data_IF_275304269238
#
_entry.id   IF_275304269238
#
_cell.length_a   1.000
_cell.length_b   1.000
_cell.length_c   1.000
_cell.angle_alpha   90.00
_cell.angle_beta   90.00
_cell.angle_gamma   90.00
#
_symmetry.space_group_name_H-M   'P 1'
#
loop_
_entity.id
_entity.type
_entity.pdbx_description
1 polymer ?
#
# COMPACT_ATOMS: atom_id res chain seq x y z
N UNK A 1 -2.39 15.68 87.05
CA UNK A 1 -1.99 16.00 85.60
C UNK A 1 -3.41 15.88 84.77
N UNK A 2 -3.13 16.94 84.30
CA UNK A 2 -4.62 16.92 83.32
C UNK A 2 -4.56 16.28 81.79
N UNK A 3 -4.93 15.18 81.45
CA UNK A 3 -5.27 14.92 79.97
C UNK A 3 -5.64 15.59 79.12
N UNK A 4 -5.23 16.22 78.23
CA UNK A 4 -5.40 17.22 77.25
C UNK A 4 -6.37 16.37 76.57
N UNK A 5 -7.94 17.33 76.52
CA UNK A 5 -9.19 16.15 75.80
C UNK A 5 -8.45 16.53 74.15
N UNK A 6 -8.51 14.98 73.62
CA UNK A 6 -7.97 14.97 72.26
C UNK A 6 -9.52 15.31 71.19
N UNK A 7 -9.17 16.58 71.03
CA UNK A 7 -10.51 17.11 70.08
C UNK A 7 -10.17 16.64 68.64
N UNK A 8 -11.15 15.23 68.58
CA UNK A 8 -11.39 14.74 66.89
C UNK A 8 -12.44 14.79 66.82
N UNK A 9 -12.61 16.18 66.12
CA UNK A 9 -14.20 17.08 66.31
C UNK A 9 -14.80 15.54 65.05
N UNK A 10 -16.29 15.64 65.00
CA UNK A 10 -16.73 14.64 63.94
C UNK A 10 -16.84 14.77 62.91
N UNK A 11 -16.15 16.44 62.38
CA UNK A 11 -16.30 16.99 61.30
C UNK A 11 -15.01 16.24 60.90
N UNK A 12 -13.82 16.50 61.60
CA UNK A 12 -12.57 15.68 61.01
C UNK A 12 -12.55 14.33 61.16
N UNK A 13 -13.41 13.66 61.57
CA UNK A 13 -13.69 11.96 61.50
C UNK A 13 -14.29 12.09 60.11
N UNK A 14 -15.58 12.23 60.12
CA UNK A 14 -16.19 12.77 58.54
C UNK A 14 -15.24 12.89 57.16
N UNK A 15 -14.30 14.12 57.32
CA UNK A 15 -13.44 14.80 56.32
C UNK A 15 -12.31 13.51 56.26
N UNK A 16 -11.64 12.71 57.06
CA UNK A 16 -11.16 11.47 56.98
C UNK A 16 -11.63 10.62 56.28
N UNK A 17 -12.89 10.31 56.81
CA UNK A 17 -13.76 9.06 56.26
C UNK A 17 -13.59 9.22 54.65
N UNK A 18 -14.35 10.62 54.16
CA UNK A 18 -14.66 10.86 52.87
C UNK A 18 -13.28 10.94 52.10
N UNK A 19 -12.09 11.36 52.63
CA UNK A 19 -10.70 10.90 52.01
C UNK A 19 -10.11 9.92 51.81
N UNK A 20 -10.14 8.76 53.20
CA UNK A 20 -10.30 7.48 52.58
C UNK A 20 -10.78 6.31 51.97
N UNK A 21 -11.90 6.96 51.73
CA UNK A 21 -12.94 5.93 50.74
C UNK A 21 -13.06 7.26 49.06
N UNK A 22 -12.43 8.12 48.63
CA UNK A 22 -11.40 8.67 47.64
C UNK A 22 -10.38 8.09 47.54
N UNK A 23 -9.34 8.00 48.42
CA UNK A 23 -8.19 7.23 47.99
C UNK A 23 -8.44 5.95 47.62
N UNK A 24 -9.47 4.99 48.46
CA UNK A 24 -9.70 3.29 48.08
C UNK A 24 -9.96 3.39 46.99
N UNK A 25 -11.06 4.61 46.15
CA UNK A 25 -11.42 4.15 44.66
C UNK A 25 -10.33 4.92 43.79
N UNK A 26 -9.70 5.45 43.88
CA UNK A 26 -8.46 5.61 42.85
C UNK A 26 -7.56 4.58 43.50
N UNK A 27 -7.23 3.68 43.90
CA UNK A 27 -6.71 2.58 44.23
C UNK A 27 -6.86 1.76 43.11
N UNK A 28 -8.51 1.40 43.39
CA UNK A 28 -9.00 0.55 42.24
C UNK A 28 -8.96 0.94 41.37
N UNK A 29 -9.63 1.96 41.03
CA UNK A 29 -9.51 2.62 39.38
C UNK A 29 -7.70 2.04 39.03
N UNK A 30 -7.34 2.53 39.53
CA UNK A 30 -6.11 2.15 39.58
C UNK A 30 -5.09 0.97 38.76
N UNK A 31 -5.63 -0.32 39.84
CA UNK A 31 -5.44 -1.63 39.79
C UNK A 31 -6.69 -2.37 38.59
N UNK A 32 -7.56 -1.88 38.29
CA UNK A 32 -8.61 -2.20 37.16
C UNK A 32 -7.78 -1.52 35.86
N UNK A 33 -7.73 -0.34 35.82
CA UNK A 33 -6.59 0.24 34.75
C UNK A 33 -5.41 -0.81 34.16
N UNK A 34 -4.50 -1.09 35.46
CA UNK A 34 -3.43 -1.75 35.58
C UNK A 34 -3.75 -3.27 34.64
N UNK A 35 -4.46 -3.94 35.16
CA UNK A 35 -5.11 -5.44 35.20
C UNK A 35 -5.79 -5.47 33.40
N UNK A 36 -6.32 -4.38 33.12
CA UNK A 36 -6.87 -4.48 31.99
C UNK A 36 -6.33 -4.12 30.75
N UNK A 37 -4.89 -3.81 30.65
CA UNK A 37 -3.80 -3.00 29.77
C UNK A 37 -3.90 -4.19 28.84
N UNK A 38 -3.19 -5.31 29.12
CA UNK A 38 -3.29 -6.69 27.99
C UNK A 38 -4.16 -6.57 27.46
N UNK A 39 -5.07 -6.75 27.42
CA UNK A 39 -6.32 -7.00 26.74
C UNK A 39 -6.79 -5.31 25.92
N UNK A 40 -6.37 -4.27 26.29
CA UNK A 40 -6.37 -2.89 25.58
C UNK A 40 -5.22 -3.18 24.77
N UNK A 41 -3.90 -3.83 24.90
CA UNK A 41 -2.90 -3.67 24.29
C UNK A 41 -3.30 -4.60 22.94
N UNK A 42 -3.90 -5.49 23.38
CA UNK A 42 -4.62 -6.57 21.97
C UNK A 42 -5.78 -6.04 21.29
N UNK A 43 -6.18 -4.76 21.66
CA UNK A 43 -7.16 -4.16 20.67
C UNK A 43 -6.90 -3.45 20.05
N UNK A 44 -5.47 -2.65 20.28
CA UNK A 44 -4.74 -1.90 18.94
C UNK A 44 -4.36 -2.17 18.02
N UNK A 45 -5.53 -1.88 17.04
CA UNK A 45 -5.47 -1.85 15.81
C UNK A 45 -4.94 -1.25 14.71
N UNK A 46 -4.46 -0.10 15.19
CA UNK A 46 -3.77 1.18 14.48
C UNK A 46 -2.62 2.33 15.33
N UNK A 47 -2.07 3.24 14.60
CA UNK A 47 -0.82 3.86 15.90
C UNK A 47 -1.79 4.96 16.26
N UNK A 48 -2.59 5.46 15.52
CA UNK A 48 -3.34 6.30 16.49
C UNK A 48 -4.26 5.85 18.06
N UNK A 49 -4.62 3.96 18.14
CA UNK A 49 -5.23 3.63 18.78
C UNK A 49 -3.72 3.12 19.92
N UNK A 50 -2.64 2.51 19.85
CA UNK A 50 -1.47 2.75 20.26
C UNK A 50 -0.32 4.29 20.88
N UNK A 51 -0.66 5.54 20.06
CA UNK A 51 -0.59 6.46 20.95
C UNK A 51 -1.61 7.30 21.63
N UNK A 52 -2.94 6.47 21.45
CA UNK A 52 -2.99 7.70 22.69
C UNK A 52 -3.65 6.01 24.22
N UNK A 53 -3.12 4.97 23.82
CA UNK A 53 -3.28 4.12 24.88
C UNK A 53 -1.51 4.32 26.00
N UNK A 54 -0.58 4.79 24.79
CA UNK A 54 0.69 5.62 25.36
C UNK A 54 0.82 6.41 26.20
N UNK A 55 -0.34 7.33 25.66
CA UNK A 55 -0.53 8.98 26.24
C UNK A 55 -1.24 8.46 28.17
N UNK A 56 -2.54 7.70 27.87
CA UNK A 56 -2.99 7.05 29.04
C UNK A 56 -2.00 6.84 29.83
N UNK A 57 -1.42 6.01 29.64
CA UNK A 57 -0.44 4.85 30.29
C UNK A 57 0.58 6.00 30.77
N UNK A 58 1.58 6.72 30.34
CA UNK A 58 2.08 7.72 30.76
C UNK A 58 1.73 8.61 31.76
N UNK A 59 0.37 9.06 31.82
CA UNK A 59 -0.49 9.69 33.17
C UNK A 59 -0.56 9.06 34.12
N UNK A 60 -0.69 7.78 33.94
CA UNK A 60 -0.76 7.10 35.31
C UNK A 60 0.82 6.76 35.73
N UNK A 61 1.41 6.47 35.01
CA UNK A 61 2.79 6.13 35.17
C UNK A 61 3.30 6.50 36.47
N UNK A 62 3.18 8.18 36.73
CA UNK A 62 4.34 8.76 37.93
C UNK A 62 2.98 8.22 39.24
N UNK A 63 1.54 7.58 39.47
CA UNK A 63 1.20 7.44 40.16
C UNK A 63 1.72 6.08 40.83
N UNK A 64 2.83 5.42 39.97
CA UNK A 64 2.97 4.21 40.59
C UNK A 64 4.52 4.01 41.04
N UNK A 65 4.81 5.24 41.22
CA UNK A 65 6.69 5.08 41.51
C UNK A 65 7.10 4.48 42.46
N UNK A 66 7.95 3.49 42.54
CA UNK A 66 8.17 2.34 43.54
C UNK A 66 7.25 1.66 43.60
N UNK A 67 6.57 1.09 43.23
CA UNK A 67 5.70 -0.34 42.75
C UNK A 67 5.93 -0.92 41.92
N UNK A 68 5.52 -2.26 41.89
CA UNK A 68 5.87 -3.57 41.31
C UNK A 68 4.68 -2.97 39.73
N UNK A 69 3.85 -2.65 39.87
CA UNK A 69 2.58 -2.29 38.91
C UNK A 69 3.68 -1.06 38.13
N UNK A 70 4.57 -0.22 37.98
CA UNK A 70 4.97 0.19 37.31
C UNK A 70 5.85 -0.19 36.41
N UNK A 71 6.69 -1.76 36.75
CA UNK A 71 7.17 -2.34 35.63
C UNK A 71 5.83 -2.87 34.76
N UNK A 72 5.03 -3.16 34.59
CA UNK A 72 3.94 -3.37 34.11
C UNK A 72 3.31 -2.25 32.94
N UNK A 73 3.17 -1.24 33.45
CA UNK A 73 3.00 0.27 32.93
C UNK A 73 4.31 0.64 32.28
N UNK A 74 5.55 0.11 32.32
CA UNK A 74 6.77 0.59 31.53
C UNK A 74 6.48 -0.81 29.89
N UNK A 75 6.29 -2.05 30.13
CA UNK A 75 6.19 -2.85 29.83
C UNK A 75 5.00 -2.23 28.87
N UNK A 76 3.71 -1.82 29.33
CA UNK A 76 2.98 -1.31 28.54
C UNK A 76 3.21 -0.64 27.61
N UNK A 77 4.24 0.42 27.93
CA UNK A 77 4.69 1.48 27.41
C UNK A 77 5.54 1.39 26.09
N UNK A 78 6.78 0.21 26.33
CA UNK A 78 7.06 0.07 25.06
C UNK A 78 6.69 -0.89 24.20
N UNK A 79 5.41 -1.72 24.87
CA UNK A 79 4.84 -2.33 23.97
C UNK A 79 3.65 -1.47 22.82
N UNK A 80 3.54 -0.27 23.53
CA UNK A 80 2.70 0.63 22.79
C UNK A 80 3.79 1.04 21.05
N UNK A 81 4.64 1.76 21.68
CA UNK A 81 5.70 2.46 21.05
C UNK A 81 6.23 1.10 19.90
N UNK A 82 6.13 0.09 20.37
CA UNK A 82 6.62 -0.94 18.96
C UNK A 82 5.46 -1.15 18.22
N UNK A 83 4.00 -0.81 18.66
CA UNK A 83 2.74 -1.11 18.25
C UNK A 83 2.76 0.05 17.18
N UNK A 84 2.87 0.99 17.95
CA UNK A 84 3.19 2.74 16.90
C UNK A 84 3.88 2.52 15.62
N UNK A 85 5.18 1.83 15.51
CA UNK A 85 5.65 1.65 14.98
C UNK A 85 5.46 0.77 13.74
N UNK A 86 4.76 -0.35 14.18
CA UNK A 86 4.27 -1.50 13.41
C UNK A 86 3.53 -1.12 12.28
N UNK A 87 2.38 -0.30 13.33
CA UNK A 87 1.54 0.35 12.26
C UNK A 87 1.67 1.46 11.47
N UNK A 88 2.90 2.24 11.65
CA UNK A 88 3.05 3.46 10.80
C UNK A 88 3.87 2.99 9.75
N UNK A 89 4.63 1.85 9.91
CA UNK A 89 5.13 0.83 8.75
C UNK A 89 4.11 0.23 7.89
N UNK A 90 2.95 -0.07 8.24
CA UNK A 90 1.91 -0.88 7.74
C UNK A 90 1.07 0.43 6.69
N UNK A 91 0.99 1.52 7.17
CA UNK A 91 0.26 2.63 6.63
C UNK A 91 1.37 2.99 5.71
N UNK A 92 2.31 2.91 5.67
CA UNK A 92 3.61 3.14 4.52
C UNK A 92 3.97 1.99 3.49
N UNK A 93 3.31 0.59 3.74
CA UNK A 93 2.76 -0.62 2.85
C UNK A 93 1.80 -0.33 2.27
N UNK A 94 0.42 0.14 3.33
CA UNK A 94 -0.56 -0.01 2.52
C UNK A 94 -0.57 1.77 1.12
N UNK A 95 0.14 2.47 1.65
CA UNK A 95 0.42 3.55 0.70
C UNK A 95 1.20 3.60 -0.60
N UNK A 96 2.08 2.54 -0.61
CA UNK A 96 2.57 1.23 -1.36
C UNK A 96 2.06 0.52 -2.42
N UNK A 97 1.46 -0.13 -1.81
CA UNK A 97 -0.10 -1.20 -2.25
C UNK A 97 -0.55 0.23 -3.25
N UNK A 98 -1.32 0.86 -2.51
CA UNK A 98 -1.90 1.96 -3.33
C UNK A 98 -1.47 2.85 -4.87
N UNK A 99 -0.11 2.80 -5.03
CA UNK A 99 0.46 3.70 -6.00
C UNK A 99 1.16 2.91 -6.64
N UNK A 100 0.86 1.36 -6.86
CA UNK A 100 1.82 0.57 -7.61
C UNK A 100 1.34 0.61 -8.72
N UNK A 101 2.57 1.20 -9.38
CA UNK A 101 2.84 0.95 -10.70
C UNK A 101 3.43 0.27 -11.48
N UNK A 102 4.90 -0.33 -11.27
CA UNK A 102 5.50 -1.11 -11.85
C UNK A 102 5.73 -2.51 -11.19
N UNK A 103 5.82 -3.35 -11.75
CA UNK A 103 5.78 -4.81 -11.26
C UNK A 103 7.08 -4.94 -9.99
N UNK A 104 8.05 -4.50 -10.63
CA UNK A 104 9.38 -4.59 -10.24
C UNK A 104 9.30 -4.27 -8.30
N UNK A 105 8.33 -3.42 -8.43
CA UNK A 105 8.05 -3.00 -6.52
C UNK A 105 7.33 -4.03 -5.75
N UNK A 106 6.62 -5.09 -6.43
CA UNK A 106 6.20 -6.18 -5.16
C UNK A 106 6.70 -6.60 -4.56
N UNK A 107 8.09 -7.35 -5.18
CA UNK A 107 8.93 -8.19 -3.86
C UNK A 107 9.32 -7.38 -3.02
N UNK A 108 9.86 -5.60 -3.12
CA UNK A 108 10.35 -4.50 -1.93
C UNK A 108 8.78 -4.85 -1.14
N UNK A 109 7.94 -5.11 -1.40
CA UNK A 109 6.79 -4.68 -0.69
C UNK A 109 6.79 -5.84 0.51
N UNK A 110 6.54 -7.17 -0.28
CA UNK A 110 6.48 -8.68 -0.21
C UNK A 110 7.60 -8.39 1.18
N UNK A 111 9.08 -8.11 0.93
CA UNK A 111 10.27 -8.33 1.78
C UNK A 111 9.49 -7.44 2.88
N UNK A 112 8.91 -6.55 2.97
CA UNK A 112 8.80 -5.53 4.24
C UNK A 112 7.85 -5.78 4.99
N UNK A 113 6.51 -6.78 4.49
CA UNK A 113 5.74 -7.17 4.87
C UNK A 113 6.20 -8.28 5.67
N UNK A 114 7.07 -9.03 5.21
CA UNK A 114 8.08 -10.35 5.81
C UNK A 114 8.50 -10.49 6.81
N UNK A 115 9.82 -9.11 7.03
CA UNK A 115 10.25 -8.46 7.73
C UNK A 115 9.59 -7.68 8.79
N UNK A 116 8.42 -7.16 8.91
CA UNK A 116 7.57 -6.74 9.97
C UNK A 116 6.96 -8.38 10.67
N UNK A 117 6.59 -9.20 9.70
CA UNK A 117 6.36 -10.53 10.73
C UNK A 117 7.55 -10.91 11.85
N UNK A 118 8.22 -11.06 10.86
CA UNK A 118 9.73 -11.59 11.52
C UNK A 118 10.42 -11.14 12.75
N UNK A 119 10.84 -9.70 12.84
CA UNK A 119 10.96 -8.54 13.55
C UNK A 119 10.29 -8.71 14.73
N UNK A 120 9.09 -9.42 14.98
CA UNK A 120 8.32 -9.36 16.38
C UNK A 120 7.62 -11.01 16.14
N UNK A 121 7.92 -11.70 16.11
CA UNK A 121 7.95 -13.29 16.18
C UNK A 121 7.78 -13.89 17.64
N UNK A 122 8.52 -12.76 18.19
CA UNK A 122 8.50 -13.17 19.89
C UNK A 122 7.17 -12.54 20.51
N UNK A 123 6.02 -12.73 20.41
CA UNK A 123 4.70 -12.71 21.10
C UNK A 123 4.42 -10.97 21.24
N UNK A 124 5.52 -10.13 20.67
CA UNK A 124 5.12 -8.91 20.79
C UNK A 124 3.86 -8.31 20.05
N UNK A 125 3.15 -9.18 18.93
CA UNK A 125 1.70 -8.77 18.38
C UNK A 125 1.18 -9.62 18.82
N UNK A 126 -0.41 -9.94 19.42
CA UNK A 126 -1.31 -10.72 19.56
C UNK A 126 -1.13 -11.10 18.23
N UNK A 127 -2.74 -11.98 18.30
CA UNK A 127 -2.46 -13.11 16.85
C UNK A 127 -3.67 -12.15 15.75
N UNK A 128 -4.65 -11.17 16.33
CA UNK A 128 -5.45 -10.53 15.39
C UNK A 128 -4.45 -9.47 14.96
N UNK A 129 -3.68 -8.75 15.55
CA UNK A 129 -2.54 -8.02 14.68
C UNK A 129 -1.87 -8.27 14.07
N UNK A 130 -0.71 -9.74 14.51
CA UNK A 130 -0.02 -10.68 12.93
C UNK A 130 -1.28 -10.62 11.93
N UNK A 131 -2.46 -11.16 12.06
CA UNK A 131 -3.32 -11.39 10.75
C UNK A 131 -3.60 -9.46 9.98
N UNK A 132 -3.39 -8.91 11.18
CA UNK A 132 -3.66 -7.74 10.05
C UNK A 132 -2.50 -7.30 8.98
N UNK A 133 -1.21 -7.56 10.07
CA UNK A 133 -0.15 -7.27 8.85
C UNK A 133 0.00 -8.69 7.88
N UNK A 134 -0.69 -9.89 7.87
CA UNK A 134 -0.53 -10.86 6.93
C UNK A 134 -1.47 -10.51 6.07
N UNK A 135 -2.30 -9.86 6.28
CA UNK A 135 -3.62 -9.22 5.17
C UNK A 135 -3.31 -8.52 4.13
N UNK A 136 -2.39 -7.90 4.76
CA UNK A 136 -1.71 -7.14 3.47
C UNK A 136 -0.84 -7.64 2.15
N UNK A 137 -0.71 -8.88 2.77
CA UNK A 137 -0.50 -9.52 1.43
C UNK A 137 -1.34 -10.23 0.51
N UNK A 138 -2.20 -10.20 1.69
CA UNK A 138 -3.65 -10.76 0.11
C UNK A 138 -4.46 -9.30 -0.57
N UNK A 139 -4.23 -8.49 0.19
CA UNK A 139 -4.57 -6.75 -0.55
C UNK A 139 -3.20 -6.77 -1.80
N UNK A 140 -1.95 -6.62 -1.39
CA UNK A 140 -1.27 -6.20 -2.45
C UNK A 140 -1.26 -7.52 -3.39
N UNK A 141 -1.86 -8.92 -3.06
CA UNK A 141 -1.73 -10.23 -4.09
C UNK A 141 -3.00 -9.60 -5.46
N UNK A 142 -4.03 -8.91 -4.42
CA UNK A 142 -5.45 -8.24 -5.08
C UNK A 142 -5.51 -7.58 -5.61
N UNK A 143 -4.27 -6.42 -5.28
CA UNK A 143 -3.76 -5.25 -6.35
C UNK A 143 -3.14 -5.37 -7.60
N UNK A 144 -2.21 -6.49 -7.31
CA UNK A 144 -1.37 -6.92 -8.91
C UNK A 144 -2.74 -7.79 -9.29
N UNK A 145 -3.60 -8.42 -9.41
CA UNK A 145 -4.38 -9.23 -10.05
C UNK A 145 -5.70 -8.36 -10.88
N UNK A 146 -5.96 -7.14 -10.19
CA UNK A 146 -6.66 -6.10 -10.97
C UNK A 146 -5.53 -5.33 -11.83
N UNK A 147 -4.25 -5.05 -11.36
CA UNK A 147 -3.75 -4.25 -12.40
C UNK A 147 -3.26 -5.41 -13.58
N UNK A 148 -3.12 -6.81 -13.82
CA UNK A 148 -2.94 -7.36 -14.75
C UNK A 148 -4.35 -7.65 -15.45
N UNK A 149 -5.26 -7.90 -14.69
CA UNK A 149 -6.92 -7.80 -15.78
C UNK A 149 -6.82 -6.39 -16.42
N UNK A 150 -6.29 -5.14 -15.70
CA UNK A 150 -6.76 -3.41 -16.27
C UNK A 150 -5.64 -3.68 -17.70
N UNK A 151 -4.14 -4.65 -17.33
CA UNK A 151 -3.63 -4.54 -18.81
C UNK A 151 -3.87 -5.07 -19.84
N UNK A 152 -4.47 -6.76 -19.40
CA UNK A 152 -5.35 -7.50 -20.25
C UNK A 152 -6.61 -6.75 -20.74
N UNK A 153 -7.54 -6.03 -20.34
CA UNK A 153 -8.45 -5.16 -21.05
C UNK A 153 -7.79 -4.07 -22.44
N UNK A 154 -6.62 -3.63 -21.57
CA UNK A 154 -6.35 -2.47 -22.78
C UNK A 154 -5.85 -3.36 -23.56
N UNK A 155 -5.04 -4.06 -23.74
CA UNK A 155 -4.68 -4.94 -25.05
C UNK A 155 -5.94 -5.33 -25.96
N UNK A 156 -6.94 -6.06 -25.48
CA UNK A 156 -7.94 -6.64 -26.05
C UNK A 156 -8.76 -5.34 -26.44
N UNK A 157 -8.55 -3.93 -25.94
CA UNK A 157 -9.19 -2.96 -26.45
C UNK A 157 -8.39 -2.47 -27.76
N UNK A 158 -7.14 -2.33 -27.71
CA UNK A 158 -6.54 -2.49 -29.11
C UNK A 158 -6.41 -3.48 -29.86
N UNK A 159 -6.56 -4.97 -29.72
CA UNK A 159 -7.03 -6.24 -31.01
C UNK A 159 -8.22 -5.80 -31.48
N UNK A 160 -9.18 -5.15 -30.69
CA UNK A 160 -10.65 -4.85 -31.37
C UNK A 160 -10.48 -3.75 -32.14
N UNK A 161 -10.06 -2.55 -31.99
CA UNK A 161 -9.49 -1.54 -32.32
C UNK A 161 -9.04 -1.65 -34.10
N UNK A 162 -8.13 -2.90 -34.07
CA UNK A 162 -7.46 -3.48 -35.03
C UNK A 162 -8.26 -4.03 -35.73
N UNK A 163 -8.66 -5.12 -35.57
CA UNK A 163 -10.16 -5.69 -36.05
C UNK A 163 -11.28 -4.72 -36.92
N UNK A 164 -11.69 -3.87 -36.02
CA UNK A 164 -12.50 -2.60 -36.73
C UNK A 164 -12.15 -1.94 -38.02
N UNK A 165 -10.76 -1.97 -38.03
CA UNK A 165 -10.30 -1.14 -38.58
C UNK A 165 -10.43 0.19 -38.59
N UNK A 166 -10.16 0.70 -37.36
CA UNK A 166 -9.79 1.86 -36.87
C UNK A 166 -8.47 2.12 -37.00
N UNK A 167 -8.31 3.44 -36.78
CA UNK A 167 -7.20 4.44 -37.41
C UNK A 167 -6.28 3.82 -36.99
N UNK A 168 -4.97 3.66 -37.80
CA UNK A 168 -3.89 2.47 -36.76
C UNK A 168 -2.42 3.88 -36.63
N UNK A 169 -2.88 5.10 -36.83
CA UNK A 169 -2.13 6.07 -36.47
C UNK A 169 -1.88 6.19 -34.96
N UNK A 170 -0.54 6.28 -34.49
CA UNK A 170 -0.19 6.45 -33.29
C UNK A 170 -0.42 4.87 -32.81
N UNK A 171 -1.24 4.04 -33.04
CA UNK A 171 -1.35 2.36 -32.34
C UNK A 171 -0.39 1.67 -32.40
N UNK A 172 0.93 2.09 -33.47
CA UNK A 172 2.05 1.51 -33.35
C UNK A 172 2.77 1.89 -31.94
N UNK A 173 2.94 3.16 -31.55
CA UNK A 173 3.80 3.86 -30.57
C UNK A 173 3.09 3.47 -29.21
N UNK A 174 1.72 3.42 -29.06
CA UNK A 174 0.76 2.80 -28.06
C UNK A 174 1.35 0.98 -27.79
N UNK A 175 1.37 0.57 -28.53
CA UNK A 175 1.68 -1.33 -28.28
C UNK A 175 3.15 -1.18 -27.99
N UNK A 176 3.78 -0.26 -28.29
CA UNK A 176 5.29 -0.26 -27.78
C UNK A 176 5.85 0.35 -26.38
N UNK A 177 4.68 0.37 -25.72
CA UNK A 177 4.93 1.00 -24.50
C UNK A 177 3.59 0.37 -23.97
N UNK A 178 3.78 -0.99 -23.59
CA UNK A 178 2.52 -1.75 -22.84
C UNK A 178 2.39 -1.33 -21.25
N UNK A 179 1.35 -1.40 -20.93
CA UNK A 179 1.54 -1.71 -19.18
C UNK A 179 1.86 -2.36 -18.51
N UNK A 180 2.64 -1.92 -17.45
CA UNK A 180 3.90 -2.69 -17.14
C UNK A 180 3.34 -4.31 -15.98
N UNK A 181 2.25 -4.54 -15.97
CA UNK A 181 1.43 -5.59 -15.06
C UNK A 181 0.70 -6.58 -16.53
N UNK A 182 1.76 -6.54 -17.77
CA UNK A 182 0.81 -7.38 -18.62
C UNK A 182 1.62 -8.77 -18.72
N UNK A 183 1.49 -9.67 -18.58
CA UNK A 183 1.75 -11.60 -18.16
C UNK A 183 2.24 -11.73 -19.21
N UNK A 184 3.48 -12.51 -18.85
CA UNK A 184 4.06 -13.16 -20.11
C UNK A 184 3.40 -13.66 -21.47
N UNK A 185 2.20 -14.80 -21.23
CA UNK A 185 1.30 -15.14 -22.14
C UNK A 185 0.91 -13.27 -23.01
N UNK A 186 0.42 -12.97 -22.54
CA UNK A 186 -0.16 -11.40 -23.37
C UNK A 186 1.13 -10.67 -23.67
N UNK A 187 2.16 -10.59 -23.44
CA UNK A 187 3.41 -10.29 -23.97
C UNK A 187 3.46 -10.51 -25.70
N UNK A 188 3.04 -11.65 -25.24
CA UNK A 188 3.57 -12.97 -26.78
C UNK A 188 2.52 -12.55 -27.60
N UNK A 189 0.98 -12.00 -27.35
CA UNK A 189 -0.63 -11.74 -28.08
C UNK A 189 0.03 -10.12 -28.48
N UNK A 190 0.60 -9.74 -27.57
CA UNK A 190 1.32 -7.81 -28.11
C UNK A 190 2.19 -8.15 -29.42
N UNK A 191 3.30 -8.72 -29.00
CA UNK A 191 3.92 -8.62 -30.32
C UNK A 191 3.26 -9.21 -31.37
N UNK A 192 2.83 -10.22 -31.31
CA UNK A 192 1.63 -10.80 -32.56
C UNK A 192 0.78 -9.59 -33.35
N UNK A 193 0.45 -8.65 -32.34
CA UNK A 193 -0.67 -7.44 -32.58
C UNK A 193 0.17 -6.83 -33.53
N UNK A 194 1.69 -6.10 -32.70
CA UNK A 194 2.58 -5.19 -33.05
C UNK A 194 3.00 -5.64 -34.30
N UNK A 195 3.39 -6.80 -34.28
CA UNK A 195 3.40 -7.21 -36.21
C UNK A 195 2.31 -7.36 -37.18
N UNK A 196 1.04 -7.12 -36.67
CA UNK A 196 0.00 -7.16 -37.61
C UNK A 196 -0.39 -6.02 -37.83
N UNK A 197 0.38 -4.59 -36.99
CA UNK A 197 -0.34 -3.38 -36.73
C UNK A 197 0.81 -2.91 -38.37
N UNK A 198 2.14 -2.97 -37.75
CA UNK A 198 3.05 -2.93 -38.84
C UNK A 198 3.29 -3.47 -39.83
N UNK A 199 2.52 -4.47 -40.38
CA UNK A 199 1.87 -4.78 -41.69
C UNK A 199 1.63 -4.16 -42.69
N UNK A 200 0.47 -3.76 -41.72
CA UNK A 200 -1.01 -2.94 -42.36
C UNK A 200 -0.30 -1.61 -42.29
N UNK A 201 0.42 -0.71 -41.41
CA UNK A 201 0.87 0.56 -41.87
C UNK A 201 2.05 0.17 -42.79
N UNK A 202 2.67 -0.59 -43.56
CA UNK A 202 4.00 -0.92 -44.71
C UNK A 202 2.52 -0.73 -45.67
N UNK A 203 1.71 -1.76 -45.79
CA UNK A 203 0.98 -2.16 -46.69
C UNK A 203 0.22 -0.90 -47.28
N UNK A 204 -0.34 0.24 -46.02
CA UNK A 204 -1.22 1.42 -46.34
C UNK A 204 -0.19 2.56 -46.90
N UNK A 205 1.02 2.45 -46.55
CA UNK A 205 2.17 3.41 -46.85
C UNK A 205 2.37 3.11 -48.71
N UNK A 206 2.47 1.78 -48.94
CA UNK A 206 2.94 1.21 -50.40
C UNK A 206 1.80 1.90 -50.95
N UNK A 207 0.44 1.22 -50.24
CA UNK A 207 -0.90 1.81 -51.71
C UNK A 207 -0.98 3.36 -51.67
N UNK A 208 -0.12 4.17 -50.54
CA UNK A 208 0.02 5.64 -51.14
C UNK A 208 1.13 5.86 -52.10
N UNK A 209 1.86 5.33 -51.47
CA UNK A 209 2.88 5.57 -52.94
C UNK A 209 2.00 4.95 -54.57
N UNK A 210 1.82 3.87 -54.22
CA UNK A 210 1.06 3.62 -55.84
C UNK A 210 0.27 4.73 -55.92
N UNK A 211 -1.13 5.12 -55.56
CA UNK A 211 -1.78 6.18 -55.56
C UNK A 211 -1.45 7.32 -55.91
N UNK A 212 -0.36 7.66 -55.50
CA UNK A 212 0.60 9.19 -55.97
C UNK A 212 1.31 8.73 -57.31
N UNK A 213 1.73 7.79 -57.56
CA UNK A 213 2.43 7.22 -58.70
C UNK A 213 1.70 7.44 -59.98
N UNK A 214 0.73 6.68 -59.75
CA UNK A 214 -1.28 6.40 -60.95
C UNK A 214 -1.04 8.08 -60.96
N UNK A 215 -1.40 9.24 -59.93
CA UNK A 215 -1.95 10.08 -60.11
C UNK A 215 -0.77 11.12 -61.25
N UNK A 216 0.26 10.87 -61.48
CA UNK A 216 1.21 11.52 -62.33
C UNK A 216 0.80 11.45 -63.73
N UNK A 217 0.42 12.60 -64.75
CA UNK A 217 -0.30 12.11 -65.97
C UNK A 217 0.58 12.14 -67.02
N UNK A 218 2.09 12.43 -66.53
CA UNK A 218 2.88 12.45 -67.71
C UNK A 218 3.64 10.78 -67.62
N UNK A 219 3.73 10.47 -68.65
CA UNK A 219 4.25 9.06 -68.75
C UNK A 219 5.95 9.54 -68.86
N UNK A 220 6.60 10.55 -68.85
CA UNK A 220 7.89 10.60 -68.87
C UNK A 220 8.35 10.93 -67.39
N UNK A 221 7.34 11.73 -66.59
CA UNK A 221 7.54 11.90 -65.42
C UNK A 221 7.20 10.68 -64.40
N UNK A 222 6.26 9.88 -64.90
CA UNK A 222 6.30 8.91 -64.23
C UNK A 222 7.27 7.61 -64.16
N UNK A 223 8.66 7.91 -65.23
CA UNK A 223 9.26 7.01 -65.59
C UNK A 223 10.88 7.96 -64.99
N UNK A 224 10.69 9.29 -64.90
CA UNK A 224 11.29 9.42 -63.93
C UNK A 224 11.43 9.08 -62.90
N UNK A 225 10.19 9.36 -61.77
CA UNK A 225 10.26 8.90 -60.33
C UNK A 225 10.06 7.17 -60.01
N UNK A 226 9.96 6.30 -61.38
CA UNK A 226 10.40 4.91 -61.08
C UNK A 226 11.63 5.10 -60.91
N UNK A 227 12.68 5.72 -62.01
CA UNK A 227 14.28 5.72 -61.69
C UNK A 227 14.62 6.00 -60.42
N UNK A 228 13.96 6.52 -59.79
CA UNK A 228 14.41 7.68 -58.54
C UNK A 228 13.86 6.28 -57.66
N UNK A 229 13.04 5.81 -57.40
CA UNK A 229 12.25 4.84 -56.40
C UNK A 229 13.63 3.06 -57.25
N UNK A 230 14.07 3.19 -57.79
CA UNK A 230 14.50 2.27 -57.85
C UNK A 230 15.41 2.52 -57.63
N UNK A 231 16.79 3.66 -57.86
CA UNK A 231 17.87 3.83 -57.01
C UNK A 231 17.82 3.68 -55.95
N UNK A 232 16.80 4.12 -54.93
CA UNK A 232 16.69 4.22 -53.68
C UNK A 232 16.51 2.70 -52.91
N UNK A 233 16.02 1.90 -53.73
CA UNK A 233 15.92 0.23 -53.82
C UNK A 233 17.36 -0.45 -53.59
N UNK A 234 17.77 0.35 -54.81
CA UNK A 234 18.83 -0.87 -55.33
C UNK A 234 20.64 -0.01 -54.46
N UNK A 235 20.30 0.75 -53.52
CA UNK A 235 21.17 1.07 -52.78
C UNK A 235 21.97 1.95 -53.03
N UNK A 236 21.73 2.70 -54.75
CA UNK A 236 22.63 3.60 -55.24
C UNK A 236 22.46 5.07 -55.00
#
# INVERSE_FOLDING_TARGET
>A
AAERPVCHSEKAKALQRERVTGLKAGIAKMEEFASSLGGRLDKVASAGDAGSLNQAVSEVLGLYAGQPEADVLTAARERCGALTRVFAELATIDGAIAGLSVRDAVPGIETRVAGLLAAHDGGMLCPSQEALVRERTTVLGQRVTSLEADAARWLEERKSRVASGGSIGGLLDELQRPPPFLTADRESELRTLVGVVQQRLDADTAGQVVRYFTRIESREERLRVLGELQRIVDGK
#
